data_IF_551092331197
#
_entry.id   IF_551092331197
#
_cell.length_a   1.000
_cell.length_b   1.000
_cell.length_c   1.000
_cell.angle_alpha   90.00
_cell.angle_beta   90.00
_cell.angle_gamma   90.00
#
_symmetry.space_group_name_H-M   'P 1'
#
loop_
_entity.id
_entity.type
_entity.pdbx_description
1 polymer ?
#
# COMPACT_ATOMS: atom_id res chain seq x y z
N UNK A 1 -61.25 -31.34 -25.98
CA UNK A 1 -61.56 -32.62 -24.93
C UNK A 1 -59.99 -33.15 -25.09
N UNK A 2 -59.27 -33.24 -24.03
CA UNK A 2 -58.39 -33.80 -23.11
C UNK A 2 -57.55 -33.48 -22.06
N UNK A 3 -57.80 -33.83 -21.15
CA UNK A 3 -57.48 -33.88 -20.10
C UNK A 3 -56.09 -33.33 -19.73
N UNK A 4 -55.72 -33.02 -18.53
CA UNK A 4 -54.71 -32.52 -17.57
C UNK A 4 -54.27 -33.82 -16.88
N UNK A 5 -53.30 -34.35 -16.43
CA UNK A 5 -53.05 -34.65 -15.24
C UNK A 5 -52.01 -33.61 -14.13
N UNK A 6 -52.64 -33.75 -12.96
CA UNK A 6 -52.10 -32.92 -11.80
C UNK A 6 -50.94 -33.93 -11.25
N UNK A 7 -49.89 -33.19 -10.49
CA UNK A 7 -49.25 -33.81 -9.46
C UNK A 7 -47.89 -33.78 -9.56
N UNK A 8 -47.13 -33.13 -8.18
CA UNK A 8 -45.98 -33.04 -8.19
C UNK A 8 -45.30 -32.29 -7.33
N UNK A 9 -45.73 -32.27 -6.31
CA UNK A 9 -44.66 -31.68 -4.92
C UNK A 9 -43.50 -32.39 -4.46
N UNK A 10 -42.39 -31.52 -4.47
CA UNK A 10 -41.30 -31.84 -4.24
C UNK A 10 -40.61 -31.12 -2.94
N UNK A 11 -40.39 -31.51 -2.30
CA UNK A 11 -39.69 -31.48 -1.07
C UNK A 11 -38.58 -29.70 -1.44
N UNK A 12 -38.63 -28.83 -0.18
CA UNK A 12 -37.57 -28.44 -0.22
C UNK A 12 -36.42 -28.92 0.76
N UNK A 13 -35.17 -29.71 0.30
CA UNK A 13 -33.96 -29.83 0.96
C UNK A 13 -33.50 -28.79 1.73
N UNK A 14 -33.39 -28.43 2.85
CA UNK A 14 -32.23 -27.57 3.34
C UNK A 14 -31.43 -28.29 3.33
N UNK A 15 -30.09 -27.53 2.53
CA UNK A 15 -29.19 -27.78 2.42
C UNK A 15 -27.92 -27.44 3.63
N UNK A 16 -27.50 -27.34 4.63
CA UNK A 16 -26.60 -27.16 5.80
C UNK A 16 -25.31 -26.29 5.23
N UNK A 17 -24.80 -24.96 5.91
CA UNK A 17 -24.21 -24.42 5.58
C UNK A 17 -22.77 -24.62 5.43
N UNK A 18 -21.63 -24.49 5.40
CA UNK A 18 -20.60 -24.74 5.88
C UNK A 18 -20.37 -24.06 7.24
N UNK A 19 -19.97 -24.52 8.57
CA UNK A 19 -19.50 -23.91 9.74
C UNK A 19 -18.43 -23.18 9.99
N UNK A 20 -18.44 -22.28 10.04
CA UNK A 20 -17.09 -21.59 10.68
C UNK A 20 -16.35 -21.90 11.47
N UNK A 21 -15.03 -22.89 11.68
CA UNK A 21 -14.56 -22.91 12.96
C UNK A 21 -14.07 -21.84 13.57
N UNK A 22 -14.04 -22.14 15.25
CA UNK A 22 -14.08 -21.13 15.91
C UNK A 22 -12.57 -20.69 16.21
N UNK A 23 -12.16 -19.42 15.93
CA UNK A 23 -10.51 -18.95 16.38
C UNK A 23 -10.30 -19.30 17.58
N UNK A 24 -9.10 -19.95 17.93
CA UNK A 24 -8.04 -19.54 19.04
C UNK A 24 -8.05 -18.81 19.38
N UNK A 25 -8.37 -18.38 21.14
CA UNK A 25 -7.92 -17.10 21.58
C UNK A 25 -7.20 -16.97 22.19
N UNK A 26 -5.65 -16.90 22.36
CA UNK A 26 -4.76 -17.32 22.79
C UNK A 26 -3.44 -16.63 22.22
N UNK A 27 -3.23 -15.32 22.87
CA UNK A 27 -1.95 -14.64 22.52
C UNK A 27 -0.57 -15.09 22.56
N UNK A 28 0.21 -15.07 21.96
CA UNK A 28 1.88 -15.53 22.08
C UNK A 28 1.99 -15.28 23.08
N UNK A 29 2.37 -16.04 24.65
CA UNK A 29 3.12 -15.25 25.14
C UNK A 29 4.64 -14.73 25.31
N UNK A 30 5.19 -13.65 25.70
CA UNK A 30 6.01 -12.82 25.81
C UNK A 30 7.06 -13.62 26.07
N UNK A 31 8.64 -14.51 25.68
CA UNK A 31 9.75 -14.44 26.14
C UNK A 31 10.15 -13.85 27.59
N UNK A 32 10.41 -14.28 28.86
CA UNK A 32 10.56 -13.32 29.46
C UNK A 32 12.41 -13.55 29.78
N UNK A 33 12.66 -12.19 29.86
CA UNK A 33 14.26 -11.94 29.79
C UNK A 33 14.58 -12.17 31.33
N UNK A 34 16.01 -12.90 31.57
CA UNK A 34 16.27 -13.39 32.64
C UNK A 34 17.09 -12.28 33.14
N UNK A 35 16.94 -12.26 34.33
CA UNK A 35 17.74 -11.20 35.36
C UNK A 35 19.01 -12.07 35.34
N UNK A 36 20.29 -11.57 35.26
CA UNK A 36 21.74 -11.60 35.61
C UNK A 36 22.20 -10.84 35.95
N UNK A 37 22.67 -11.27 37.70
CA UNK A 37 24.13 -11.02 38.51
C UNK A 37 24.38 -9.78 38.40
N UNK A 38 24.52 -9.25 40.09
CA UNK A 38 25.58 -8.33 40.37
C UNK A 38 26.97 -8.59 40.35
N UNK A 39 27.96 -7.69 40.04
CA UNK A 39 29.04 -7.81 40.20
C UNK A 39 29.88 -6.30 40.21
N UNK A 40 30.47 -5.81 41.26
CA UNK A 40 31.79 -5.33 41.30
C UNK A 40 31.96 -4.25 41.31
N UNK A 41 32.02 -3.22 42.94
CA UNK A 41 32.08 -1.55 43.00
C UNK A 41 33.32 -1.54 41.90
N UNK A 42 33.40 -0.45 41.35
CA UNK A 42 34.69 0.28 40.81
C UNK A 42 34.61 1.88 41.29
N UNK A 43 35.45 2.32 42.22
CA UNK A 43 35.73 3.85 42.66
C UNK A 43 35.40 4.66 41.63
N UNK A 44 34.52 5.62 41.32
CA UNK A 44 34.31 6.76 40.53
C UNK A 44 34.92 8.01 41.17
N UNK A 45 36.00 8.38 40.86
CA UNK A 45 36.40 9.65 41.27
C UNK A 45 35.63 11.10 40.57
N UNK A 46 34.82 11.57 41.88
CA UNK A 46 34.20 12.85 41.43
C UNK A 46 34.51 14.43 40.81
N UNK A 47 35.48 14.02 40.19
CA UNK A 47 36.13 15.72 39.39
C UNK A 47 36.12 15.55 38.31
N UNK A 48 35.50 14.22 37.33
CA UNK A 48 34.84 14.94 35.85
C UNK A 48 33.68 15.00 35.95
N UNK A 49 33.17 16.25 35.82
CA UNK A 49 31.80 17.12 35.78
C UNK A 49 32.00 17.37 34.77
N UNK A 50 31.89 16.66 33.64
CA UNK A 50 31.57 17.07 32.47
C UNK A 50 30.56 17.37 31.92
N UNK A 51 29.90 18.47 31.43
CA UNK A 51 28.74 18.78 30.75
C UNK A 51 28.22 18.10 29.47
N UNK A 52 26.88 16.92 29.83
CA UNK A 52 26.75 15.81 28.90
C UNK A 52 25.47 16.75 28.63
N UNK A 53 25.47 17.78 28.09
CA UNK A 53 24.71 18.41 26.51
C UNK A 53 23.51 17.49 27.13
N UNK A 54 22.33 17.11 27.72
CA UNK A 54 21.08 16.69 27.49
C UNK A 54 20.84 17.01 26.38
N UNK A 55 20.83 16.19 25.57
CA UNK A 55 20.07 16.26 23.84
C UNK A 55 18.76 16.39 24.15
N UNK A 56 18.10 17.42 24.54
CA UNK A 56 16.55 17.62 24.66
C UNK A 56 15.62 17.33 23.03
N UNK A 57 15.32 15.58 23.44
CA UNK A 57 14.93 15.02 22.42
C UNK A 57 13.92 15.85 22.26
N UNK A 58 13.56 16.46 21.01
CA UNK A 58 12.61 17.12 20.51
C UNK A 58 11.18 16.03 20.35
N UNK A 59 10.16 17.17 20.36
CA UNK A 59 8.92 16.35 21.05
C UNK A 59 9.13 14.79 19.58
N UNK A 60 8.72 13.85 19.95
CA UNK A 60 8.67 12.97 18.89
C UNK A 60 8.20 13.49 17.64
N UNK A 61 8.68 12.62 16.42
CA UNK A 61 7.93 13.53 14.91
C UNK A 61 6.30 13.13 14.98
N UNK A 62 5.49 13.62 14.97
CA UNK A 62 3.99 13.58 14.97
C UNK A 62 3.66 13.12 13.70
N UNK A 63 3.22 11.31 13.90
CA UNK A 63 3.13 10.73 12.81
C UNK A 63 1.59 11.48 12.28
N UNK A 64 1.73 11.82 10.86
CA UNK A 64 0.53 12.51 10.04
C UNK A 64 -0.48 11.43 9.20
N UNK A 65 -0.11 10.65 9.10
CA UNK A 65 -1.38 9.13 8.99
C UNK A 65 -2.59 9.28 8.86
N UNK A 66 -2.65 9.60 10.87
CA UNK A 66 -4.49 9.86 11.25
C UNK A 66 -5.20 10.98 10.69
N UNK A 67 -4.06 12.47 10.43
CA UNK A 67 -4.62 13.17 10.05
C UNK A 67 -5.20 13.70 8.35
N UNK A 68 -4.40 12.85 7.68
CA UNK A 68 -4.35 12.75 6.52
C UNK A 68 -5.46 12.10 6.32
N UNK A 69 -5.57 10.59 6.53
CA UNK A 69 -6.56 9.43 6.73
C UNK A 69 -7.88 10.56 7.22
N UNK A 70 -8.34 10.99 8.19
CA UNK A 70 -9.00 11.36 8.46
C UNK A 70 -9.64 12.94 7.57
N UNK A 71 -8.86 13.51 7.30
CA UNK A 71 -9.45 14.61 5.97
C UNK A 71 -9.60 13.48 4.61
N UNK A 72 -9.10 13.02 4.64
CA UNK A 72 -9.54 12.14 2.96
C UNK A 72 -10.95 11.17 3.21
N UNK A 73 -11.38 10.86 4.79
CA UNK A 73 -12.33 9.91 5.48
C UNK A 73 -13.44 10.98 5.03
N UNK A 74 -13.46 12.14 5.13
CA UNK A 74 -14.39 13.59 5.07
C UNK A 74 -14.38 13.90 4.09
N UNK A 75 -13.95 13.07 2.97
CA UNK A 75 -14.29 14.07 1.73
C UNK A 75 -13.11 14.97 1.30
N UNK A 76 -12.51 16.06 2.17
CA UNK A 76 -11.37 16.66 1.92
C UNK A 76 -10.19 16.05 1.38
N UNK A 77 -10.26 15.99 0.02
CA UNK A 77 -9.53 14.85 -1.14
C UNK A 77 -8.18 16.14 -0.82
N UNK A 78 -8.57 17.16 -1.09
CA UNK A 78 -7.37 18.05 -2.05
C UNK A 78 -6.43 18.56 -0.46
N UNK A 79 -7.36 18.59 0.59
CA UNK A 79 -6.72 19.00 1.81
C UNK A 79 -5.36 17.56 1.94
N UNK A 80 -6.06 16.31 2.40
CA UNK A 80 -5.38 15.50 2.25
C UNK A 80 -4.29 15.16 1.61
N UNK A 81 -4.20 15.54 -0.19
CA UNK A 81 -3.09 15.27 -1.09
C UNK A 81 -2.04 16.20 -0.58
N UNK A 82 -2.58 17.83 -0.13
CA UNK A 82 -1.38 18.51 0.01
C UNK A 82 -0.56 18.33 1.56
N UNK A 83 -1.50 17.22 2.01
CA UNK A 83 -0.28 17.36 3.12
C UNK A 83 0.29 16.29 3.13
N UNK A 84 0.06 15.07 2.47
CA UNK A 84 1.34 13.94 1.99
C UNK A 84 1.80 14.64 1.06
N UNK A 85 1.80 15.52 0.15
CA UNK A 85 2.54 16.39 -0.98
C UNK A 85 3.69 16.99 0.20
N UNK A 86 3.49 17.36 1.47
CA UNK A 86 4.36 18.05 2.01
C UNK A 86 5.32 17.33 2.87
N UNK A 87 4.93 16.10 3.15
CA UNK A 87 5.77 14.82 3.62
C UNK A 87 6.27 14.00 2.37
N UNK A 88 5.96 14.54 1.75
CA UNK A 88 6.93 13.76 0.59
C UNK A 88 8.04 14.68 0.15
N UNK A 89 7.81 16.14 0.13
CA UNK A 89 8.69 16.92 0.06
C UNK A 89 9.85 16.80 0.95
N UNK A 90 9.41 16.99 2.06
CA UNK A 90 10.28 16.49 3.18
C UNK A 90 11.23 15.40 3.39
N UNK A 91 10.49 14.19 2.87
CA UNK A 91 11.50 13.26 2.82
C UNK A 91 12.19 13.11 1.66
N UNK A 92 12.10 13.74 0.79
CA UNK A 92 12.96 14.00 -0.44
C UNK A 92 14.13 14.53 -0.01
N UNK A 93 13.88 16.00 0.88
CA UNK A 93 15.12 16.75 0.99
C UNK A 93 16.09 15.82 2.51
N UNK A 94 15.45 14.89 3.22
CA UNK A 94 16.66 14.65 4.02
C UNK A 94 16.59 13.25 3.47
N UNK A 95 16.01 12.33 2.35
CA UNK A 95 16.68 11.25 2.30
C UNK A 95 16.81 11.02 1.10
N UNK A 96 16.68 11.59 0.28
CA UNK A 96 16.79 11.52 -1.20
C UNK A 96 15.47 11.11 -1.84
N UNK A 97 15.61 11.15 -3.33
CA UNK A 97 14.47 10.58 -4.38
C UNK A 97 14.73 8.95 -4.43
N UNK A 98 15.93 8.16 -3.98
CA UNK A 98 15.80 6.90 -3.48
C UNK A 98 15.95 6.21 -2.80
N UNK A 99 14.90 6.59 -1.50
CA UNK A 99 14.95 6.56 -0.41
C UNK A 99 13.49 5.46 -0.02
N UNK A 100 13.20 4.82 0.51
CA UNK A 100 12.08 4.15 1.47
C UNK A 100 10.84 5.10 1.72
N UNK A 101 11.49 6.25 2.76
CA UNK A 101 10.28 7.15 2.76
C UNK A 101 9.87 7.95 1.80
N UNK A 102 10.69 8.38 0.66
CA UNK A 102 9.64 9.03 -0.60
C UNK A 102 9.11 8.05 -1.17
N UNK A 103 9.35 7.22 -1.05
CA UNK A 103 8.48 5.61 -2.00
C UNK A 103 7.48 5.19 -1.11
N UNK A 104 7.37 5.48 0.21
CA UNK A 104 6.49 5.45 0.84
C UNK A 104 4.99 6.79 0.67
N UNK A 105 5.64 7.89 0.71
CA UNK A 105 4.86 9.36 0.61
C UNK A 105 4.30 8.99 -0.54
N UNK A 106 5.24 8.65 -1.68
CA UNK A 106 4.51 8.35 -3.58
C UNK A 106 3.64 7.41 -3.31
N UNK A 107 3.68 6.22 -2.38
CA UNK A 107 2.22 5.50 -2.64
C UNK A 107 1.10 5.85 -1.94
N UNK A 108 1.48 6.80 -0.47
CA UNK A 108 0.29 7.50 0.71
C UNK A 108 -0.50 8.27 -0.58
N UNK A 109 0.17 9.34 -1.33
CA UNK A 109 -0.10 10.40 -2.49
C UNK A 109 -1.07 9.14 -3.41
N UNK A 110 -0.52 7.76 -3.96
CA UNK A 110 -1.43 7.36 -5.56
C UNK A 110 -2.57 6.76 -4.49
N UNK A 111 -2.66 6.38 -3.25
CA UNK A 111 -3.69 5.89 -3.05
C UNK A 111 -4.43 7.21 -2.39
N UNK A 112 -4.36 8.04 -2.40
CA UNK A 112 -5.56 9.29 -1.43
C UNK A 112 -5.98 9.77 -3.20
N UNK A 113 -5.61 9.86 -4.38
CA UNK A 113 -5.50 9.94 -5.92
C UNK A 113 -6.85 9.02 -6.56
N UNK A 114 -7.06 7.68 -5.77
CA UNK A 114 -7.77 6.93 -6.08
C UNK A 114 -9.09 6.98 -5.08
N UNK A 115 -8.48 7.80 -3.79
CA UNK A 115 -10.09 7.82 -2.61
C UNK A 115 -10.82 8.98 -3.72
N UNK A 116 -10.21 10.15 -4.08
CA UNK A 116 -10.53 11.04 -4.89
C UNK A 116 -11.36 10.98 -6.26
N UNK A 117 -11.23 9.69 -6.37
CA UNK A 117 -11.75 9.05 -7.74
C UNK A 117 -11.08 9.71 -9.24
N UNK A 118 -9.65 9.75 -8.65
CA UNK A 118 -9.06 10.55 -9.66
C UNK A 118 -7.53 9.14 -10.25
N UNK A 119 -8.23 8.38 -10.96
CA UNK A 119 -7.40 7.30 -11.59
C UNK A 119 -6.58 7.70 -12.49
N UNK A 120 -6.60 8.18 -13.32
CA UNK A 120 -5.46 8.46 -14.16
C UNK A 120 -4.17 9.00 -13.76
N UNK A 121 -4.40 9.86 -12.31
CA UNK A 121 -3.48 10.37 -11.29
C UNK A 121 -3.04 9.25 -9.93
N UNK A 122 -4.00 8.50 -9.88
CA UNK A 122 -3.55 7.47 -8.99
C UNK A 122 -2.22 6.43 -10.21
N UNK A 123 -3.01 6.26 -11.09
CA UNK A 123 -2.24 5.46 -12.20
C UNK A 123 -0.47 5.91 -12.40
N UNK A 124 -0.31 7.22 -12.44
CA UNK A 124 0.34 7.96 -13.05
C UNK A 124 1.37 7.86 -11.83
N UNK A 125 1.33 7.64 -10.75
CA UNK A 125 1.71 7.72 -8.47
C UNK A 125 2.18 6.44 -8.62
N UNK A 126 1.37 5.24 -9.16
CA UNK A 126 1.67 3.86 -8.72
C UNK A 126 3.02 3.22 -10.09
N UNK A 127 2.83 3.84 -11.11
CA UNK A 127 3.71 3.44 -12.61
C UNK A 127 5.13 4.10 -11.85
N UNK A 128 5.08 5.34 -11.42
CA UNK A 128 6.53 6.16 -10.62
C UNK A 128 6.87 5.53 -9.37
N UNK A 129 5.72 4.82 -8.42
CA UNK A 129 6.10 3.86 -7.74
C UNK A 129 7.17 3.05 -7.87
N UNK A 130 6.34 2.39 -8.58
CA UNK A 130 7.39 1.18 -9.13
C UNK A 130 8.81 0.85 -10.11
N UNK A 131 8.43 2.41 -10.40
CA UNK A 131 10.13 2.74 -11.43
C UNK A 131 11.35 2.86 -9.89
N UNK A 132 10.40 4.04 -9.28
CA UNK A 132 11.24 4.03 -7.82
C UNK A 132 11.23 2.64 -6.96
N UNK A 133 10.83 2.06 -7.03
CA UNK A 133 11.06 0.33 -6.11
C UNK A 133 12.41 -0.15 -6.78
N UNK A 134 11.95 -0.43 -8.34
CA UNK A 134 13.35 -0.86 -9.16
C UNK A 134 14.48 -0.29 -8.80
N UNK A 135 14.73 0.96 -8.81
CA UNK A 135 16.05 1.85 -8.67
C UNK A 135 16.10 1.87 -7.41
N UNK A 136 15.79 1.19 -6.18
CA UNK A 136 15.81 1.03 -5.43
C UNK A 136 16.69 -0.47 -5.54
N UNK A 137 17.08 -0.94 -6.33
CA UNK A 137 17.63 -2.19 -6.64
C UNK A 137 16.32 -3.61 -6.14
N UNK A 138 15.18 -3.18 -5.73
CA UNK A 138 13.91 -4.37 -5.74
C UNK A 138 14.00 -5.25 -6.67
N UNK A 139 14.17 -6.71 -6.88
CA UNK A 139 13.78 -7.26 -8.08
C UNK A 139 12.24 -6.85 -8.47
N UNK A 140 12.05 -7.27 -9.76
CA UNK A 140 11.04 -7.42 -10.58
C UNK A 140 9.56 -8.23 -9.83
N UNK A 141 10.20 -9.52 -9.26
CA UNK A 141 9.08 -10.69 -8.29
C UNK A 141 9.20 -10.17 -6.93
N UNK A 142 9.53 -8.83 -6.75
CA UNK A 142 8.87 -8.56 -5.73
C UNK A 142 7.70 -8.09 -5.12
N UNK A 143 7.04 -8.58 -3.44
CA UNK A 143 5.88 -8.31 -3.94
C UNK A 143 5.50 -7.23 -3.98
N UNK A 144 6.00 -6.08 -3.45
CA UNK A 144 5.93 -4.64 -3.68
C UNK A 144 6.11 -3.69 -5.05
N UNK A 145 7.01 -4.22 -6.10
CA UNK A 145 6.84 -4.00 -7.10
C UNK A 145 5.57 -4.72 -7.72
N UNK A 146 5.61 -5.59 -7.71
CA UNK A 146 4.46 -6.56 -8.32
C UNK A 146 2.99 -5.73 -8.02
N UNK A 147 3.17 -5.63 -7.13
CA UNK A 147 1.99 -4.92 -6.12
C UNK A 147 1.54 -3.41 -6.73
N UNK A 148 2.95 -2.41 -6.35
CA UNK A 148 2.50 -1.39 -7.32
C UNK A 148 2.20 -0.95 -8.90
N UNK A 149 2.45 -1.99 -10.17
CA UNK A 149 2.18 -2.16 -10.67
C UNK A 149 0.99 -2.77 -11.30
N UNK A 150 0.89 -4.15 -10.20
CA UNK A 150 -0.72 -4.59 -10.28
C UNK A 150 -1.74 -3.23 -10.05
N UNK A 151 -1.42 -2.39 -9.33
CA UNK A 151 -2.55 -1.33 -8.61
C UNK A 151 -2.10 -0.07 -9.90
N UNK A 152 -1.27 0.36 -10.98
CA UNK A 152 -1.02 0.72 -12.04
C UNK A 152 -2.19 0.33 -12.71
N UNK A 153 -2.04 -0.96 -13.17
CA UNK A 153 -3.00 -1.00 -13.71
C UNK A 153 -4.09 -1.13 -13.51
N UNK A 154 -4.82 -2.06 -12.50
CA UNK A 154 -5.95 -1.41 -12.21
C UNK A 154 -6.62 0.18 -12.13
N UNK A 155 -6.22 0.60 -11.96
CA UNK A 155 -5.96 2.76 -12.27
C UNK A 155 -5.95 2.63 -13.61
N UNK A 156 -5.30 2.24 -14.48
CA UNK A 156 -5.49 2.30 -15.57
C UNK A 156 -7.19 1.91 -16.40
N UNK A 157 -7.36 0.85 -15.99
CA UNK A 157 -8.77 0.49 -16.14
C UNK A 157 -9.94 0.91 -16.07
N UNK A 158 -10.10 1.83 -14.93
CA UNK A 158 -10.75 2.85 -14.64
C UNK A 158 -10.70 4.22 -15.17
N UNK A 159 -9.82 4.63 -15.94
CA UNK A 159 -9.40 5.94 -16.53
C UNK A 159 -10.60 5.71 -17.52
N UNK A 160 -11.52 7.14 -17.56
CA UNK A 160 -12.65 7.02 -18.88
C UNK A 160 -12.56 7.42 -19.65
N UNK A 161 -10.92 8.62 -19.47
CA UNK A 161 -10.84 9.85 -20.47
C UNK A 161 -9.77 8.81 -21.45
N UNK A 162 -10.21 8.78 -22.75
CA UNK A 162 -9.33 7.94 -23.77
C UNK A 162 -7.81 8.43 -23.85
N UNK A 163 -7.89 9.88 -24.35
CA UNK A 163 -6.50 10.53 -24.16
C UNK A 163 -5.09 10.24 -23.18
N UNK A 164 -6.07 10.26 -22.25
CA UNK A 164 -5.51 10.11 -20.55
C UNK A 164 -5.14 8.62 -20.60
N UNK A 165 -5.72 7.64 -21.03
CA UNK A 165 -5.45 6.22 -20.97
C UNK A 165 -4.27 5.77 -22.33
N UNK A 166 -4.37 6.19 -23.26
CA UNK A 166 -3.72 6.43 -24.57
C UNK A 166 -1.84 7.02 -23.90
N UNK A 167 -2.04 8.03 -22.86
CA UNK A 167 -1.25 8.44 -22.99
C UNK A 167 -0.28 7.71 -21.70
N UNK A 168 -0.99 7.04 -20.89
CA UNK A 168 -0.11 6.42 -19.89
C UNK A 168 0.09 4.45 -20.21
N UNK A 169 -0.79 4.16 -21.02
CA UNK A 169 -0.61 2.77 -21.56
C UNK A 169 0.41 2.57 -22.13
N UNK A 170 1.17 3.49 -23.03
CA UNK A 170 2.76 2.80 -23.24
C UNK A 170 3.79 2.72 -21.89
N UNK A 171 4.17 3.23 -20.90
CA UNK A 171 4.58 3.47 -19.64
C UNK A 171 4.08 2.17 -19.08
N UNK A 172 3.08 1.84 -18.67
CA UNK A 172 2.45 0.53 -18.36
C UNK A 172 2.47 -0.50 -18.59
N UNK A 173 2.52 -0.55 -20.13
CA UNK A 173 3.04 -1.69 -21.08
C UNK A 173 4.42 -2.21 -20.41
N UNK A 174 4.98 -1.12 -20.61
CA UNK A 174 6.78 -1.53 -20.55
C UNK A 174 7.59 -1.66 -19.06
N UNK A 175 6.68 -1.52 -17.98
CA UNK A 175 6.47 -1.71 -16.81
C UNK A 175 5.89 -3.33 -16.52
N UNK A 176 4.98 -3.59 -17.34
CA UNK A 176 4.55 -5.05 -17.46
C UNK A 176 5.74 -5.80 -17.96
N UNK A 177 6.12 -5.51 -19.11
CA UNK A 177 7.43 -6.50 -19.74
C UNK A 177 8.44 -6.85 -18.78
N UNK A 178 8.63 -5.87 -17.94
CA UNK A 178 9.46 -6.26 -16.73
C UNK A 178 9.01 -6.86 -15.48
N UNK A 179 7.60 -6.56 -15.29
CA UNK A 179 6.94 -7.19 -14.10
C UNK A 179 5.93 -7.52 -14.58
N UNK A 180 6.00 -9.20 -14.68
CA UNK A 180 4.93 -10.13 -15.59
C UNK A 180 3.77 -9.93 -14.80
N UNK A 181 4.39 -9.95 -13.16
CA UNK A 181 3.29 -10.40 -12.16
C UNK A 181 2.61 -11.75 -12.82
N UNK A 182 1.76 -12.12 -11.42
CA UNK A 182 0.81 -13.48 -11.32
C UNK A 182 0.13 -14.10 -11.96
N UNK A 183 -0.66 -12.97 -12.16
CA UNK A 183 -1.84 -13.18 -12.75
C UNK A 183 -1.61 -13.60 -14.69
N UNK A 184 -1.82 -14.57 -14.88
CA UNK A 184 -1.31 -15.13 -16.36
C UNK A 184 -2.17 -13.95 -17.51
N UNK A 185 -1.59 -14.09 -18.40
CA UNK A 185 -2.59 -13.20 -19.91
C UNK A 185 -2.67 -11.64 -19.34
N UNK A 186 -2.10 -11.01 -18.49
CA UNK A 186 -2.09 -9.79 -18.31
C UNK A 186 -1.61 -8.84 -19.15
N UNK A 187 -0.57 -9.06 -19.87
CA UNK A 187 0.13 -8.16 -21.14
C UNK A 187 -0.19 -8.29 -22.35
N UNK A 188 -1.20 -9.31 -22.57
CA UNK A 188 -2.34 -9.80 -23.80
C UNK A 188 -3.38 -9.12 -23.44
N UNK A 189 -3.95 -8.84 -22.02
CA UNK A 189 -5.52 -8.37 -21.96
C UNK A 189 -4.71 -6.81 -22.22
N UNK A 190 -3.72 -6.19 -21.24
CA UNK A 190 -3.59 -4.87 -21.40
C UNK A 190 -3.55 -4.91 -23.10
N UNK A 191 -2.72 -4.94 -23.75
CA UNK A 191 -2.46 -4.94 -25.15
C UNK A 191 -3.48 -4.95 -25.89
N UNK A 192 -4.71 -5.86 -25.82
CA UNK A 192 -5.94 -6.10 -26.56
C UNK A 192 -6.78 -4.39 -26.49
N UNK A 193 -6.78 -4.07 -24.67
CA UNK A 193 -7.05 -3.02 -24.62
C UNK A 193 -6.70 -1.76 -24.88
N UNK A 194 -5.45 -1.77 -24.98
CA UNK A 194 -4.94 -0.35 -25.81
C UNK A 194 -5.22 -0.26 -27.52
N UNK A 195 -5.61 -1.68 -27.52
CA UNK A 195 -6.06 -1.32 -29.35
C UNK A 195 -7.06 -1.00 -29.19
N UNK A 196 -8.15 -1.16 -28.24
CA UNK A 196 -9.92 -1.15 -27.97
C UNK A 196 -10.09 0.37 -28.21
N UNK A 197 -9.11 1.35 -27.59
CA UNK A 197 -9.41 2.80 -27.02
C UNK A 197 -8.69 3.72 -27.56
#
# INVERSE_FOLDING_TARGET
>A
MKSLPSGGKGQAGSVPGPGIPPMPSTPPAVPAVPAGAAGAAGAVDPRRAGYGQAATAGPAPHDPHPAILSAAMAGRHAEAAEMAAAWERDALRRFGPRSAEAVHWMEVRADLARLAGEPARSCELWLAVAEARLGLRQQPDDRDVEGAVDRAHHQWEQITEPARARALGPTLLALRRRVPGRRPGALEALRRRMHAR
#
